data_IF_787081506696
#
_entry.id   IF_787081506696
#
_cell.length_a   1.000
_cell.length_b   1.000
_cell.length_c   1.000
_cell.angle_alpha   90.00
_cell.angle_beta   90.00
_cell.angle_gamma   90.00
#
_symmetry.space_group_name_H-M   'P 1'
#
loop_
_entity.id
_entity.type
_entity.pdbx_description
1 polymer ?
#
# COMPACT_ATOMS: atom_id res chain seq x y z
N UNK A 1 10.28 12.98 -13.81
CA UNK A 1 11.44 11.77 -13.52
C UNK A 1 12.53 11.55 -13.69
N UNK A 2 12.81 11.96 -15.09
CA UNK A 2 14.23 11.40 -15.22
C UNK A 2 15.05 12.72 -14.83
N UNK A 3 14.53 14.06 -14.56
CA UNK A 3 15.40 14.64 -13.90
C UNK A 3 15.87 14.30 -12.36
N UNK A 4 14.83 13.89 -11.74
CA UNK A 4 15.13 13.04 -10.29
C UNK A 4 15.95 11.81 -10.72
N UNK A 5 16.17 11.50 -11.25
CA UNK A 5 16.86 10.22 -11.62
C UNK A 5 18.48 10.71 -11.87
N UNK A 6 18.48 11.81 -12.80
CA UNK A 6 19.77 12.03 -13.27
C UNK A 6 20.35 13.02 -12.02
N UNK A 7 19.48 13.82 -11.05
CA UNK A 7 19.69 13.92 -9.46
C UNK A 7 20.18 13.08 -8.48
N UNK A 8 20.39 11.78 -9.24
CA UNK A 8 20.87 10.58 -7.69
C UNK A 8 19.94 10.03 -7.51
N UNK A 9 18.40 9.84 -7.78
CA UNK A 9 17.49 9.13 -7.42
C UNK A 9 17.69 7.39 -7.74
N UNK A 10 17.55 6.98 -7.70
CA UNK A 10 17.73 5.60 -7.58
C UNK A 10 16.57 4.16 -7.87
N UNK A 11 15.78 4.32 -7.04
CA UNK A 11 14.42 3.79 -6.80
C UNK A 11 13.31 4.66 -6.27
N UNK A 12 12.11 4.05 -6.91
CA UNK A 12 11.07 5.20 -6.36
C UNK A 12 10.06 3.84 -5.62
N UNK A 13 9.36 4.05 -4.93
CA UNK A 13 8.09 3.50 -4.18
C UNK A 13 6.57 4.23 -4.64
N UNK A 14 5.84 3.46 -5.24
CA UNK A 14 4.71 4.08 -5.49
C UNK A 14 3.45 3.82 -5.17
N UNK A 15 2.66 3.81 -4.08
CA UNK A 15 1.82 3.93 -3.32
C UNK A 15 0.22 4.18 -4.22
N UNK A 16 -0.26 2.57 -3.65
CA UNK A 16 -1.05 2.36 -4.67
C UNK A 16 -2.47 1.51 -3.50
N UNK A 17 -3.41 2.57 -3.53
CA UNK A 17 -4.56 2.50 -2.78
C UNK A 17 -5.55 2.74 -3.08
N UNK A 18 -7.06 1.98 -2.88
CA UNK A 18 -8.03 2.41 -2.85
C UNK A 18 -8.65 4.02 -2.31
N UNK A 19 -7.63 3.92 -1.28
CA UNK A 19 -8.07 5.21 -0.64
C UNK A 19 -7.43 6.68 -1.57
N UNK A 20 -6.81 6.56 -2.58
CA UNK A 20 -6.39 7.38 -2.91
C UNK A 20 -6.98 7.35 -4.17
N UNK A 21 -7.45 6.37 -4.70
CA UNK A 21 -8.34 6.33 -5.68
C UNK A 21 -9.85 6.96 -5.97
N UNK A 22 -10.38 7.52 -4.66
CA UNK A 22 -11.18 8.60 -4.61
C UNK A 22 -10.88 9.65 -5.01
N UNK A 23 -9.52 9.61 -5.14
CA UNK A 23 -8.90 11.67 -5.47
C UNK A 23 -8.43 11.66 -6.67
N UNK A 24 -7.64 10.58 -6.67
CA UNK A 24 -7.01 10.29 -8.06
C UNK A 24 -7.38 9.31 -9.10
N UNK A 25 -7.55 9.85 -10.38
CA UNK A 25 -8.09 8.78 -11.49
C UNK A 25 -6.94 7.53 -11.58
N UNK A 26 -7.21 6.08 -11.85
CA UNK A 26 -6.64 5.14 -11.80
C UNK A 26 -5.43 5.42 -12.59
N UNK A 27 -6.04 5.87 -13.70
CA UNK A 27 -4.99 6.28 -14.84
C UNK A 27 -4.13 6.89 -14.53
N UNK A 28 -3.99 7.94 -13.71
CA UNK A 28 -2.66 8.65 -13.02
C UNK A 28 -1.72 7.54 -12.52
N UNK A 29 -2.23 7.38 -11.87
CA UNK A 29 -1.42 5.96 -11.18
C UNK A 29 -0.79 5.09 -11.74
N UNK A 30 -1.74 4.46 -12.45
CA UNK A 30 -1.16 3.41 -13.54
C UNK A 30 0.14 3.78 -14.72
N UNK A 31 -0.39 5.54 -14.77
CA UNK A 31 0.65 6.13 -15.63
C UNK A 31 2.17 6.16 -14.63
N UNK A 32 2.23 6.25 -13.66
CA UNK A 32 3.36 7.09 -12.91
C UNK A 32 3.80 6.06 -12.33
N UNK A 33 2.94 4.46 -12.38
CA UNK A 33 3.98 2.94 -11.98
C UNK A 33 4.73 2.81 -13.23
N UNK A 34 3.95 3.14 -14.61
CA UNK A 34 4.63 2.26 -16.30
C UNK A 34 5.65 3.45 -16.14
N UNK A 35 5.49 4.79 -16.30
CA UNK A 35 6.76 5.78 -16.48
C UNK A 35 7.91 5.45 -15.50
N UNK A 36 7.65 5.38 -14.17
CA UNK A 36 8.50 5.28 -13.42
C UNK A 36 9.52 3.76 -13.77
N UNK A 37 8.80 2.45 -14.01
CA UNK A 37 9.59 1.03 -14.63
C UNK A 37 9.92 1.72 -15.86
N UNK A 38 9.66 2.36 -16.43
CA UNK A 38 10.40 3.33 -17.87
C UNK A 38 11.48 3.71 -16.99
N UNK A 39 11.30 4.49 -16.25
CA UNK A 39 12.94 5.53 -16.00
C UNK A 39 13.76 4.54 -15.12
N UNK A 40 13.17 4.15 -14.38
CA UNK A 40 14.28 3.38 -13.28
C UNK A 40 14.22 1.69 -13.23
N UNK A 41 13.57 1.25 -13.98
CA UNK A 41 13.93 -0.16 -13.95
C UNK A 41 12.72 -0.78 -13.47
N UNK A 42 12.42 -1.71 -13.53
CA UNK A 42 11.52 -2.66 -12.80
C UNK A 42 11.99 -3.01 -11.81
N UNK A 43 13.39 -3.22 -11.56
CA UNK A 43 14.18 -3.63 -10.09
C UNK A 43 14.43 -2.39 -9.15
N UNK A 44 14.12 -1.22 -10.05
CA UNK A 44 13.92 -0.14 -8.86
C UNK A 44 12.78 0.64 -9.18
N UNK A 45 11.53 -0.03 -9.14
CA UNK A 45 10.38 0.88 -8.53
C UNK A 45 9.59 -0.52 -8.36
N UNK A 46 9.07 0.30 -6.60
CA UNK A 46 7.97 -0.97 -5.88
C UNK A 46 6.91 -0.20 -5.89
N UNK A 47 6.26 -1.37 -6.25
CA UNK A 47 4.42 -0.90 -6.14
C UNK A 47 3.70 -1.07 -5.15
N UNK A 48 3.65 -0.27 -3.79
CA UNK A 48 3.22 -0.75 -2.57
C UNK A 48 2.05 -1.49 -2.91
N UNK A 49 1.62 -2.74 -2.15
CA UNK A 49 0.66 -3.26 -2.26
C UNK A 49 0.32 -4.14 -3.73
N UNK A 50 0.91 -4.48 -4.39
CA UNK A 50 0.47 -4.61 -5.85
C UNK A 50 -0.63 -5.52 -6.55
N UNK A 51 -1.12 -6.04 -5.26
CA UNK A 51 -2.23 -6.46 -5.43
C UNK A 51 -3.77 -5.54 -5.45
N UNK A 52 -3.19 -4.41 -4.63
CA UNK A 52 -4.14 -3.27 -5.02
C UNK A 52 -4.15 -2.31 -6.70
N UNK A 53 -2.56 -2.80 -7.20
CA UNK A 53 -2.67 -1.89 -8.34
C UNK A 53 -3.81 -2.91 -9.76
N UNK A 54 -3.70 -4.32 -9.15
CA UNK A 54 -4.40 -5.00 -9.97
C UNK A 54 -5.70 -5.14 -9.57
N UNK A 55 -6.22 -4.91 -8.45
CA UNK A 55 -7.88 -4.70 -8.31
C UNK A 55 -8.04 -3.66 -8.57
N UNK A 56 -7.78 -2.49 -8.50
CA UNK A 56 -8.01 -1.21 -9.29
C UNK A 56 -8.19 -1.19 -10.63
N UNK A 57 -7.59 -2.22 -11.36
CA UNK A 57 -6.95 -2.03 -12.97
C UNK A 57 -8.44 -2.96 -13.15
N UNK A 58 -8.89 -3.50 -12.22
CA UNK A 58 -10.48 -4.50 -12.64
C UNK A 58 -11.95 -3.81 -12.26
N UNK A 59 -11.76 -2.80 -11.97
CA UNK A 59 -12.65 -0.95 -12.00
C UNK A 59 -12.94 -0.84 -13.33
N UNK A 60 -14.40 -0.73 -13.44
CA UNK A 60 -15.23 -0.76 -14.51
C UNK A 60 -14.56 0.35 -15.63
N UNK A 61 -13.71 1.40 -15.25
CA UNK A 61 -12.86 2.33 -15.93
C UNK A 61 -11.96 2.56 -15.10
N UNK A 62 -11.25 3.48 -16.03
CA UNK A 62 -9.41 4.09 -14.97
C UNK A 62 -9.85 5.00 -14.31
N UNK A 63 -10.82 5.53 -14.15
CA UNK A 63 -11.57 7.13 -12.71
C UNK A 63 -11.36 6.91 -11.89
N UNK A 64 -12.24 7.71 -11.31
CA UNK A 64 -12.01 7.67 -9.24
C UNK A 64 -13.27 6.71 -8.78
N UNK A 65 -13.34 6.07 -7.80
CA UNK A 65 -14.42 5.33 -7.38
C UNK A 65 -13.85 5.51 -5.82
N UNK A 66 -15.44 5.67 -4.99
CA UNK A 66 -15.17 5.72 -3.87
C UNK A 66 -15.18 4.30 -3.10
N UNK A 67 -14.51 4.27 -2.11
CA UNK A 67 -14.18 2.92 -1.19
C UNK A 67 -15.39 1.56 -1.38
N UNK A 68 -16.96 2.33 -1.10
CA UNK A 68 -18.11 1.86 -1.70
C UNK A 68 -17.70 1.38 -2.81
N UNK A 69 -18.05 1.49 -3.89
CA UNK A 69 -17.73 1.23 -4.78
C UNK A 69 -16.64 0.21 -5.55
N UNK A 70 -15.49 0.32 -4.68
CA UNK A 70 -14.45 -1.18 -4.67
C UNK A 70 -14.84 -1.78 -4.05
N UNK A 71 -15.62 -1.90 -2.91
CA UNK A 71 -15.86 -2.57 -1.60
C UNK A 71 -16.58 -3.79 -2.84
N UNK A 72 -17.77 -2.80 -3.40
CA UNK A 72 -19.10 -3.29 -4.41
C UNK A 72 -18.21 -3.96 -5.12
N UNK A 73 -17.62 -3.62 -6.05
CA UNK A 73 -17.01 -4.62 -7.43
C UNK A 73 -16.09 -6.00 -7.00
N UNK A 74 -15.72 -5.63 -6.12
CA UNK A 74 -14.59 -7.01 -4.95
C UNK A 74 -15.07 -7.56 -4.25
N UNK A 75 -16.77 -7.76 -3.84
CA UNK A 75 -17.51 -8.26 -2.89
C UNK A 75 -16.73 -8.32 -1.41
N UNK A 76 -15.90 -6.60 -0.83
CA UNK A 76 -14.91 -6.42 0.07
C UNK A 76 -16.24 -6.24 1.31
N UNK A 77 -16.48 -6.28 2.37
CA UNK A 77 -17.53 -6.00 3.51
C UNK A 77 -16.39 -5.20 3.74
N UNK A 78 -16.82 -3.38 4.02
CA UNK A 78 -15.73 -2.04 4.37
C UNK A 78 -15.48 -2.22 5.96
N UNK A 79 -16.50 -2.64 6.50
CA UNK A 79 -16.48 -2.97 8.10
C UNK A 79 -15.88 -4.15 8.79
N UNK A 80 -15.19 -5.06 7.37
CA UNK A 80 -15.05 -6.06 8.17
C UNK A 80 -13.37 -6.66 8.28
N UNK A 81 -13.10 -7.81 8.98
CA UNK A 81 -11.85 -8.04 8.22
C UNK A 81 -11.22 -8.73 7.75
N UNK A 82 -11.80 -8.49 6.45
CA UNK A 82 -11.57 -8.81 5.28
C UNK A 82 -10.76 -7.81 4.79
N UNK A 83 -10.89 -6.49 5.04
CA UNK A 83 -10.57 -5.52 4.66
C UNK A 83 -9.39 -5.39 5.55
N UNK A 84 -9.09 -5.62 6.64
CA UNK A 84 -7.81 -5.73 7.64
C UNK A 84 -6.83 -6.19 7.06
N UNK A 85 -7.09 -7.66 6.02
CA UNK A 85 -5.99 -8.49 5.59
C UNK A 85 -5.92 -7.77 3.86
N UNK A 86 -6.96 -6.99 3.29
CA UNK A 86 -6.63 -6.62 1.86
C UNK A 86 -5.43 -5.65 1.51
N UNK A 87 -5.84 -4.73 3.09
CA UNK A 87 -5.07 -3.78 3.17
C UNK A 87 -4.47 -3.49 4.96
N UNK A 88 -2.98 -3.61 4.40
CA UNK A 88 -2.66 -4.39 6.20
C UNK A 88 -2.05 -2.63 6.57
N UNK A 89 -3.26 -2.56 7.81
CA UNK A 89 -3.71 -1.87 8.68
C UNK A 89 -2.28 -1.84 10.09
N UNK A 90 -1.55 -1.59 9.90
CA UNK A 90 0.05 -1.22 11.20
C UNK A 90 -1.01 0.08 11.83
N UNK A 91 -1.62 -0.39 13.33
CA UNK A 91 -1.97 0.77 14.44
C UNK A 91 -0.16 1.59 14.47
N UNK A 92 -0.49 3.45 14.04
CA UNK A 92 0.23 4.04 14.79
C UNK A 92 -0.32 5.29 15.03
N UNK A 93 0.82 6.29 15.74
CA UNK A 93 -0.06 7.57 16.74
C UNK A 93 -0.89 7.16 17.48
N UNK A 94 -2.19 7.84 17.80
CA UNK A 94 -3.37 7.83 18.52
C UNK A 94 -3.84 6.46 18.64
N UNK A 95 -3.89 5.90 17.68
CA UNK A 95 -4.70 4.51 17.49
C UNK A 95 -3.58 3.32 18.49
N UNK A 96 -2.32 3.41 18.43
CA UNK A 96 -1.83 2.48 19.65
C UNK A 96 -2.20 3.00 21.12
N UNK A 97 -2.46 3.86 21.11
CA UNK A 97 -2.84 4.44 22.81
C UNK A 97 -4.48 3.86 22.94
N UNK A 98 -5.15 4.22 22.19
CA UNK A 98 -6.27 4.02 21.89
C UNK A 98 -7.32 2.57 21.97
N UNK A 99 -6.13 2.01 20.78
CA UNK A 99 -6.56 0.62 20.85
C UNK A 99 -5.36 -0.19 21.62
N UNK A 100 -5.13 0.20 22.89
CA UNK A 100 -4.09 -0.52 23.68
C UNK A 100 -4.94 -1.76 24.36
N UNK A 101 -6.06 -2.27 24.53
CA UNK A 101 -6.35 -3.10 25.13
C UNK A 101 -6.82 -3.90 24.01
N UNK A 102 -6.45 -3.57 22.63
CA UNK A 102 -7.20 -5.32 21.21
C UNK A 102 -5.79 -5.66 21.40
N UNK A 103 -4.61 -5.64 21.79
CA UNK A 103 -3.62 -6.09 21.54
C UNK A 103 -2.00 -6.17 22.97
N UNK A 104 -1.41 -6.94 22.72
CA UNK A 104 -0.64 -7.36 23.96
C UNK A 104 0.30 -6.45 23.63
N UNK A 105 0.59 -5.63 24.86
CA UNK A 105 1.79 -4.72 24.30
C UNK A 105 3.07 -5.70 25.08
N UNK A 106 4.26 -5.32 24.47
CA UNK A 106 5.50 -5.88 24.23
C UNK A 106 6.97 -4.48 24.68
N UNK A 107 7.35 -4.82 25.33
CA UNK A 107 8.32 -3.81 25.79
C UNK A 107 9.53 -3.94 24.52
N UNK A 108 10.32 -2.83 24.20
CA UNK A 108 10.99 -2.75 23.30
C UNK A 108 12.47 -3.49 23.35
N UNK A 109 12.85 -3.88 25.11
CA UNK A 109 13.62 -4.59 25.81
C UNK A 109 13.50 -5.99 25.07
N UNK A 110 12.38 -6.66 25.35
CA UNK A 110 11.96 -7.82 24.93
C UNK A 110 12.53 -8.81 23.70
N UNK A 111 12.72 -7.74 22.58
CA UNK A 111 13.19 -7.72 21.33
C UNK A 111 14.85 -7.46 21.48
N UNK A 112 15.06 -7.39 22.53
CA UNK A 112 16.72 -7.12 22.57
C UNK A 112 17.76 -8.57 21.99
N UNK A 113 18.54 -8.28 20.94
CA UNK A 113 19.40 -9.41 20.46
C UNK A 113 18.42 -10.29 19.55
N UNK A 114 17.24 -10.13 19.45
CA UNK A 114 16.19 -10.97 18.35
C UNK A 114 17.07 -10.07 17.05
N UNK A 115 16.31 -10.99 15.78
CA UNK A 115 16.40 -10.11 14.12
C UNK A 115 14.72 -10.91 14.07
N UNK A 116 14.71 -10.18 12.57
CA UNK A 116 13.13 -10.33 11.78
C UNK A 116 13.72 -11.70 11.04
N UNK A 117 14.45 -12.37 11.06
CA UNK A 117 14.67 -13.36 10.12
C UNK A 117 13.40 -14.14 9.46
N UNK A 118 12.79 -15.09 10.80
CA UNK A 118 11.38 -15.06 10.85
C UNK A 118 10.19 -14.64 9.94
N UNK A 119 10.48 -13.09 9.87
CA UNK A 119 9.57 -12.31 8.97
C UNK A 119 9.74 -12.05 7.84
N UNK A 120 11.54 -11.85 7.53
CA UNK A 120 11.78 -10.96 6.35
C UNK A 120 11.76 -12.47 6.07
N UNK A 121 12.39 -13.51 5.77
CA UNK A 121 12.66 -14.59 4.76
C UNK A 121 11.07 -15.63 4.31
N UNK A 122 9.73 -15.44 5.17
CA UNK A 122 8.78 -15.47 4.95
C UNK A 122 8.17 -15.55 3.92
#
# INVERSE_FOLDING_TARGET
MSELKEAGLTALLVSVSMFHNEFVNFSSTRNCVEVARDVFGDENVITYLPHMYHMLAEMPDEGKHSLEDFCHQHRVKPDSSSMIKLYDVQPSGRAVTELRNCYQARSAVSYSGQNCSAELLS
#
